data_IF_688266199579
#
_entry.id   IF_688266199579
#
_cell.length_a   1.000
_cell.length_b   1.000
_cell.length_c   1.000
_cell.angle_alpha   90.00
_cell.angle_beta   90.00
_cell.angle_gamma   90.00
#
_symmetry.space_group_name_H-M   'P 1'
#
loop_
_entity.id
_entity.type
_entity.pdbx_description
1 polymer ?
#
# COMPACT_ATOMS: atom_id res chain seq x y z
N UNK A 1 3.87 -2.81 11.08
CA UNK A 1 3.03 -1.40 11.32
C UNK A 1 3.36 -1.07 12.74
N UNK A 2 3.69 0.48 12.67
CA UNK A 2 3.95 1.26 13.39
C UNK A 2 3.08 0.98 14.77
N UNK A 3 3.06 1.32 16.14
CA UNK A 3 2.02 0.93 17.22
C UNK A 3 0.66 2.20 16.58
N UNK A 4 1.29 3.47 16.77
CA UNK A 4 0.04 4.78 16.30
C UNK A 4 -0.69 4.28 15.01
N UNK A 5 -0.37 3.45 14.62
CA UNK A 5 -1.30 3.25 13.24
C UNK A 5 -2.43 1.81 13.74
N UNK A 6 -1.69 0.79 14.08
CA UNK A 6 -2.42 0.00 14.63
C UNK A 6 -3.31 -0.35 15.77
N UNK A 7 -3.22 0.89 16.94
CA UNK A 7 -3.87 0.80 17.60
C UNK A 7 -4.57 1.89 17.74
N UNK A 8 -4.61 2.98 16.56
CA UNK A 8 -5.70 4.06 16.21
C UNK A 8 -6.94 3.60 15.99
N UNK A 9 -8.07 4.17 16.25
CA UNK A 9 -9.41 4.18 15.13
C UNK A 9 -9.33 4.98 14.41
N UNK A 10 -9.71 4.23 12.94
CA UNK A 10 -9.59 5.22 11.82
C UNK A 10 -10.79 5.05 11.19
N UNK A 11 -11.59 5.85 10.37
CA UNK A 11 -12.34 5.92 9.47
C UNK A 11 -12.05 5.30 8.43
N UNK A 12 -12.74 5.19 7.48
CA UNK A 12 -12.27 4.51 5.86
C UNK A 12 -11.74 5.42 5.11
N UNK A 13 -11.62 7.02 5.30
CA UNK A 13 -11.40 8.09 4.55
C UNK A 13 -10.03 8.77 5.21
N UNK A 14 -10.14 8.44 6.63
CA UNK A 14 -8.52 8.83 7.56
C UNK A 14 -7.70 7.93 6.85
N UNK A 15 -7.75 6.39 7.08
CA UNK A 15 -7.04 5.65 7.22
C UNK A 15 -6.68 5.49 5.41
N UNK A 16 -7.40 6.18 4.29
CA UNK A 16 -7.19 6.55 3.01
C UNK A 16 -6.16 6.84 2.79
N UNK A 17 -6.56 8.25 3.76
CA UNK A 17 -5.21 9.61 3.75
C UNK A 17 -4.43 9.22 4.10
N UNK A 18 -4.17 8.28 5.16
CA UNK A 18 -3.07 8.23 6.03
C UNK A 18 -1.96 7.20 5.14
N UNK A 19 -2.89 6.45 4.17
CA UNK A 19 -1.78 5.23 3.34
C UNK A 19 -1.67 6.45 2.20
N UNK A 20 -2.36 7.02 1.61
CA UNK A 20 -1.80 7.63 0.37
C UNK A 20 -0.89 8.80 0.53
N UNK A 21 -1.11 9.46 1.66
CA UNK A 21 0.01 10.31 2.41
C UNK A 21 1.34 9.45 2.37
N UNK A 22 1.93 8.50 2.95
CA UNK A 22 2.88 7.96 3.28
C UNK A 22 3.79 6.98 2.02
N UNK A 23 2.55 6.64 0.93
CA UNK A 23 2.78 6.02 -0.54
C UNK A 23 3.76 7.18 -1.09
N UNK A 24 3.19 8.61 -1.02
CA UNK A 24 3.68 9.42 -2.04
C UNK A 24 4.50 10.31 -1.82
N UNK A 25 4.69 10.21 -0.12
CA UNK A 25 5.88 10.83 0.48
C UNK A 25 7.02 10.04 0.15
N UNK A 26 6.99 8.41 0.43
CA UNK A 26 8.09 7.64 0.52
C UNK A 26 9.21 7.66 -1.17
N UNK A 27 8.46 7.04 -2.10
CA UNK A 27 7.95 7.21 -3.48
C UNK A 27 8.44 8.49 -3.69
N UNK A 28 8.21 9.93 -3.41
CA UNK A 28 8.21 10.53 -3.69
C UNK A 28 9.76 11.30 -3.18
N UNK A 29 10.30 10.87 -2.34
CA UNK A 29 11.27 11.16 -1.65
C UNK A 29 12.92 10.43 -2.28
N UNK A 30 12.64 9.27 -2.72
CA UNK A 30 13.36 8.39 -3.59
C UNK A 30 12.94 8.05 -5.38
N UNK A 31 12.12 9.26 -6.12
CA UNK A 31 11.67 9.37 -7.10
C UNK A 31 13.29 9.34 -8.12
N UNK A 32 13.32 8.50 -9.03
CA UNK A 32 13.86 8.04 -10.13
C UNK A 32 15.57 7.77 -9.77
N UNK A 33 15.68 7.29 -8.16
CA UNK A 33 16.59 6.03 -7.55
C UNK A 33 16.28 5.05 -7.72
N UNK A 34 15.14 3.94 -7.65
CA UNK A 34 14.57 3.16 -7.69
C UNK A 34 14.35 2.68 -8.98
N UNK A 35 14.66 1.36 -9.24
CA UNK A 35 14.34 0.77 -10.40
C UNK A 35 12.85 -0.20 -10.27
N UNK A 36 12.42 -0.36 -9.07
CA UNK A 36 11.25 -1.19 -8.80
C UNK A 36 10.64 -0.91 -6.98
N UNK A 37 9.29 -0.76 -6.95
CA UNK A 37 9.03 -0.88 -6.00
C UNK A 37 8.41 -2.18 -5.46
N UNK A 38 8.46 -2.78 -4.50
CA UNK A 38 6.75 -3.49 -3.92
C UNK A 38 5.95 -2.75 -3.14
N UNK A 39 5.52 -2.43 -3.82
CA UNK A 39 3.62 -1.38 -3.46
C UNK A 39 3.03 -2.14 -2.36
N UNK A 40 3.05 -3.30 -2.94
CA UNK A 40 1.90 -4.24 -1.61
C UNK A 40 2.75 -5.52 -1.81
N UNK A 41 3.05 -6.15 -0.30
CA UNK A 41 3.40 -7.19 -0.21
C UNK A 41 2.45 -8.17 0.42
N UNK A 42 2.52 -9.62 0.27
CA UNK A 42 2.16 -10.82 0.77
C UNK A 42 0.31 -10.15 1.14
N UNK A 43 -0.38 -9.94 0.22
CA UNK A 43 -1.80 -9.50 0.56
C UNK A 43 -2.77 -10.69 0.31
N UNK A 44 -2.17 -11.78 -0.13
CA UNK A 44 -3.03 -13.33 0.19
C UNK A 44 -2.79 -14.22 0.97
N UNK A 45 -3.99 -15.17 1.17
CA UNK A 45 -3.50 -16.21 1.67
C UNK A 45 -3.35 -17.17 0.83
N UNK A 46 -2.96 -18.31 1.42
CA UNK A 46 -2.45 -19.44 0.57
C UNK A 46 -3.69 -20.18 -0.07
N UNK A 47 -5.24 -20.36 0.25
CA UNK A 47 -6.26 -19.92 -0.51
C UNK A 47 -5.95 -18.95 -1.59
N UNK A 48 -5.97 -18.08 -1.82
CA UNK A 48 -5.74 -17.02 -2.72
C UNK A 48 -7.18 -15.92 -2.01
N UNK A 49 -7.35 -16.34 -0.76
CA UNK A 49 -8.22 -15.16 -0.30
C UNK A 49 -7.48 -13.96 0.25
N UNK A 50 -8.02 -12.90 0.37
CA UNK A 50 -7.33 -11.67 0.74
C UNK A 50 -6.57 -11.95 2.25
N UNK A 51 -5.93 -11.44 2.37
CA UNK A 51 -4.94 -11.38 4.25
C UNK A 51 -6.06 -10.17 4.60
N UNK A 52 -6.48 -10.63 6.14
CA UNK A 52 -7.42 -9.32 6.83
C UNK A 52 -6.36 -8.73 7.42
N UNK A 53 -5.54 -8.11 6.96
CA UNK A 53 -4.96 -6.52 7.26
C UNK A 53 -5.73 -5.34 7.77
N UNK A 54 -5.24 -4.32 8.56
CA UNK A 54 -5.81 -2.98 8.77
C UNK A 54 -6.45 -2.37 7.74
N UNK A 55 -5.71 -2.30 6.15
CA UNK A 55 -6.05 -2.36 5.05
C UNK A 55 -7.24 -2.66 4.62
N UNK A 56 -7.24 -3.60 4.39
CA UNK A 56 -8.40 -4.71 3.63
C UNK A 56 -9.69 -4.81 4.89
N UNK A 57 -9.66 -4.79 5.99
CA UNK A 57 -10.75 -4.76 7.06
C UNK A 57 -11.16 -3.19 6.99
N UNK A 58 -10.72 -1.86 6.47
CA UNK A 58 -11.48 -0.78 6.85
C UNK A 58 -11.51 -0.40 5.49
N UNK A 59 -10.83 -0.77 4.29
CA UNK A 59 -10.44 0.24 3.08
C UNK A 59 -11.42 -1.03 1.67
N UNK A 60 -11.33 -2.10 2.63
CA UNK A 60 -11.37 -2.96 1.57
C UNK A 60 -10.62 -3.49 0.21
N UNK A 61 -11.01 -4.78 -0.69
CA UNK A 61 -9.50 -5.32 -1.63
C UNK A 61 -9.13 -4.03 -2.70
N UNK A 62 -9.67 -2.96 -2.66
CA UNK A 62 -9.63 -2.26 -3.47
C UNK A 62 -8.43 -0.88 -3.47
N UNK A 63 -7.95 -1.19 -2.01
CA UNK A 63 -6.52 0.01 -1.55
C UNK A 63 -5.64 -0.63 -2.50
N UNK A 64 -5.05 -2.01 -2.56
CA UNK A 64 -4.14 -2.37 -3.72
C UNK A 64 -3.78 -1.98 -5.22
N UNK A 65 -4.86 -1.28 -5.80
CA UNK A 65 -5.04 -0.98 -6.37
C UNK A 65 -5.40 0.40 -6.98
N UNK A 66 -5.54 0.79 -5.68
CA UNK A 66 -5.53 2.45 -5.08
C UNK A 66 -3.80 2.97 -4.71
N UNK A 67 -3.02 2.20 -3.97
CA UNK A 67 -1.90 1.97 -3.66
C UNK A 67 -0.65 1.71 -4.87
N UNK A 68 -1.13 1.07 -5.89
CA UNK A 68 -0.28 1.35 -7.41
C UNK A 68 -0.70 2.44 -7.86
N UNK A 69 -1.80 3.23 -8.12
CA UNK A 69 -1.88 4.06 -9.06
C UNK A 69 -1.32 5.57 -8.03
N UNK A 70 -1.70 5.34 -6.68
CA UNK A 70 -0.56 6.76 -6.14
C UNK A 70 0.80 6.13 -6.04
N UNK A 71 0.87 5.38 -6.25
CA UNK A 71 3.31 4.99 -6.37
C UNK A 71 2.78 5.52 -7.96
N UNK A 72 2.39 5.14 -8.59
CA UNK A 72 2.70 5.31 -10.41
C UNK A 72 2.32 7.37 -10.48
N UNK A 73 1.89 7.58 -9.84
CA UNK A 73 1.67 9.10 -9.65
C UNK A 73 2.80 10.38 -9.09
N UNK A 74 3.18 9.41 -7.87
CA UNK A 74 4.94 9.83 -7.38
C UNK A 74 6.08 9.46 -8.08
N UNK A 75 5.89 8.68 -8.79
CA UNK A 75 7.29 8.05 -9.62
C UNK A 75 6.48 7.18 -11.01
N UNK A 76 6.60 7.63 -12.31
CA UNK A 76 6.11 7.09 -13.44
C UNK A 76 7.22 6.26 -14.22
N UNK A 77 8.31 6.30 -13.68
CA UNK A 77 9.31 5.68 -14.11
C UNK A 77 9.85 4.18 -13.19
N UNK A 78 9.21 4.35 -12.00
CA UNK A 78 9.73 3.11 -11.30
C UNK A 78 8.39 1.31 -11.54
N UNK A 79 9.33 0.54 -11.87
CA UNK A 79 8.26 -0.79 -11.91
C UNK A 79 7.95 -1.04 -10.42
N UNK A 80 6.29 -1.37 -10.87
CA UNK A 80 5.66 -1.43 -9.60
C UNK A 80 4.79 -2.44 -9.54
N UNK A 81 4.99 -3.49 -8.46
CA UNK A 81 5.06 -4.91 -7.91
C UNK A 81 3.64 -5.13 -7.04
N UNK A 82 2.85 -6.11 -6.98
CA UNK A 82 2.59 -6.61 -5.65
C UNK A 82 3.53 -8.12 -5.93
N UNK A 83 3.97 -8.15 -4.45
CA UNK A 83 5.24 -8.85 -4.06
C UNK A 83 4.25 -9.91 -3.41
N UNK A 84 3.99 -11.09 -2.99
CA UNK A 84 3.78 -12.51 -2.55
C UNK A 84 4.97 -13.61 -2.67
N UNK A 85 4.28 -14.91 -1.88
CA UNK A 85 4.93 -16.06 -1.77
C UNK A 85 3.76 -17.14 -2.17
N UNK A 86 4.69 -18.41 -2.42
CA UNK A 86 3.84 -19.83 -3.23
C UNK A 86 3.94 -19.61 -4.49
#
# INVERSE_FOLDING_TARGET
>A
LPSWLTEGTWTADELRAILKNHIQTEVGHFKGKLIAWDVVNEAFNEDGTYRETLWYKTLGPGYIADALRWAHQADKHAKLSLNDYN
#
